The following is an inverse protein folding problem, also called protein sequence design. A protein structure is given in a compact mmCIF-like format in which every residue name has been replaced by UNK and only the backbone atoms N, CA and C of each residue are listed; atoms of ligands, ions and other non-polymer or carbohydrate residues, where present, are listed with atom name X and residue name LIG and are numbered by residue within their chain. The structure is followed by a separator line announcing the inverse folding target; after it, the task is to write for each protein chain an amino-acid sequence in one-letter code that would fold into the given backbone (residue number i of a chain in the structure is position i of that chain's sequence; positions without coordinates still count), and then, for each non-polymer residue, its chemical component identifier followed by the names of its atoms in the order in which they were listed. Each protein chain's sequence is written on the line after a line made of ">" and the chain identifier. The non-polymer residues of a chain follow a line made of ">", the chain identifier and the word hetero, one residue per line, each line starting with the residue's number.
data_IF_282524011716
#
_entry.id   IF_282524011716
#
_cell.length_a   1.000
_cell.length_b   1.000
_cell.length_c   1.000
_cell.angle_alpha   90.00
_cell.angle_beta   90.00
_cell.angle_gamma   90.00
#
_symmetry.space_group_name_H-M   'P 1'
#
loop_
_entity.id
_entity.type
_entity.pdbx_description
1 polymer ?
#
# COMPACT_ATOMS: atom_id res chain seq x y z
N UNK A 1 -12.31 -6.71 -30.59
CA UNK A 1 -11.86 -7.92 -29.50
C UNK A 1 -10.74 -7.70 -29.87
N UNK A 2 -10.07 -7.55 -28.86
CA UNK A 2 -8.13 -7.74 -28.34
C UNK A 2 -7.97 -9.05 -27.92
N UNK A 3 -7.29 -9.81 -28.76
CA UNK A 3 -6.73 -11.25 -28.74
C UNK A 3 -5.86 -11.50 -27.76
N UNK A 4 -5.90 -11.15 -26.41
CA UNK A 4 -4.40 -12.06 -25.52
C UNK A 4 -4.75 -13.37 -24.69
N UNK A 5 -5.72 -14.49 -25.22
CA UNK A 5 -6.10 -15.55 -25.23
C UNK A 5 -4.78 -16.86 -24.90
N UNK A 6 -3.95 -16.10 -24.58
CA UNK A 6 -2.60 -16.87 -23.96
C UNK A 6 -1.59 -16.22 -22.57
N UNK A 7 -2.25 -15.21 -22.25
CA UNK A 7 -1.80 -13.76 -21.40
C UNK A 7 -2.89 -14.20 -20.22
N UNK A 8 -2.27 -14.37 -18.89
CA UNK A 8 -2.81 -13.87 -17.55
C UNK A 8 -3.28 -12.19 -17.55
N UNK A 9 -4.60 -12.08 -17.60
CA UNK A 9 -4.75 -10.60 -17.08
C UNK A 9 -5.15 -10.82 -15.55
N UNK A 10 -4.57 -9.32 -14.92
CA UNK A 10 -4.05 -9.21 -14.00
C UNK A 10 -5.29 -7.70 -13.62
N UNK A 11 -6.11 -7.60 -13.15
CA UNK A 11 -6.79 -6.13 -12.47
C UNK A 11 -5.95 -5.42 -11.54
N UNK A 12 -5.86 -4.40 -11.87
CA UNK A 12 -5.10 -3.44 -10.62
C UNK A 12 -3.68 -3.49 -10.99
N UNK A 13 -2.94 -2.33 -11.18
CA UNK A 13 -1.39 -2.05 -11.43
C UNK A 13 -0.60 -1.30 -10.03
N UNK A 14 -1.39 -2.17 -8.88
CA UNK A 14 -0.55 -2.15 -7.56
C UNK A 14 0.50 -2.44 -7.02
N UNK A 15 1.29 -2.51 -5.93
CA UNK A 15 1.96 -3.52 -5.62
C UNK A 15 1.62 -4.99 -5.97
N UNK A 16 0.29 -5.21 -5.42
CA UNK A 16 0.08 -6.77 -6.00
C UNK A 16 -0.16 -7.77 -7.12
N UNK A 17 -0.36 -6.04 -8.20
CA UNK A 17 -0.43 -6.72 -9.16
C UNK A 17 0.72 -6.29 -10.29
N UNK A 18 1.82 -5.48 -9.67
CA UNK A 18 3.52 -5.37 -10.47
C UNK A 18 3.74 -6.62 -9.76
N UNK A 19 3.62 -7.25 -8.59
CA UNK A 19 4.44 -7.94 -7.77
C UNK A 19 4.13 -9.25 -8.45
N UNK A 20 2.89 -9.99 -8.74
CA UNK A 20 2.39 -11.20 -9.71
C UNK A 20 3.07 -10.92 -10.86
N UNK A 21 2.73 -10.13 -11.93
CA UNK A 21 3.06 -9.33 -13.37
C UNK A 21 4.43 -9.70 -13.33
N UNK A 22 5.72 -9.05 -11.88
CA UNK A 22 6.51 -9.72 -12.53
C UNK A 22 6.96 -11.38 -12.03
N UNK A 23 6.24 -11.82 -10.99
CA UNK A 23 6.72 -13.01 -10.81
C UNK A 23 5.85 -14.30 -12.00
N UNK A 24 4.89 -13.80 -12.79
CA UNK A 24 4.32 -14.75 -13.56
C UNK A 24 5.50 -14.61 -15.04
N UNK A 25 5.72 -12.98 -15.45
CA UNK A 25 7.20 -13.41 -16.53
C UNK A 25 8.06 -13.41 -16.26
N UNK A 26 8.44 -13.70 -15.30
CA UNK A 26 10.07 -14.44 -14.98
C UNK A 26 10.06 -15.96 -14.59
N UNK A 27 9.02 -16.06 -14.57
CA UNK A 27 8.19 -18.36 -14.35
C UNK A 27 7.72 -18.26 -15.83
N UNK A 28 8.10 -17.46 -17.10
CA UNK A 28 7.99 -17.84 -18.22
C UNK A 28 6.09 -17.61 -18.85
N UNK A 29 5.10 -17.16 -18.14
CA UNK A 29 3.95 -16.97 -18.11
C UNK A 29 3.70 -15.40 -18.54
N UNK A 30 3.21 -15.71 -19.49
CA UNK A 30 3.08 -14.28 -20.41
C UNK A 30 1.81 -13.62 -19.67
N UNK A 31 2.12 -12.23 -19.24
CA UNK A 31 0.95 -11.70 -17.99
C UNK A 31 1.01 -10.49 -18.74
N UNK A 32 -0.79 -9.65 -18.24
CA UNK A 32 -0.96 -8.60 -19.05
C UNK A 32 -1.47 -7.57 -17.62
N UNK A 33 -1.23 -6.33 -17.32
CA UNK A 33 -1.57 -5.76 -16.18
C UNK A 33 -2.97 -4.59 -16.93
N UNK A 34 -3.98 -4.36 -15.89
CA UNK A 34 -5.30 -3.67 -16.62
C UNK A 34 -4.99 -2.74 -15.32
N UNK A 35 -4.77 -1.20 -15.42
CA UNK A 35 -4.98 0.21 -14.43
C UNK A 35 -5.77 0.57 -14.71
N UNK A 36 -7.40 1.07 -13.86
CA UNK A 36 -7.91 2.09 -14.05
C UNK A 36 -7.42 3.73 -14.83
N UNK A 37 -6.08 3.71 -13.32
CA UNK A 37 -5.64 5.25 -13.34
C UNK A 37 -4.92 5.55 -14.52
N UNK A 38 -4.62 7.05 -14.57
CA UNK A 38 -3.74 7.39 -15.84
C UNK A 38 -2.14 6.90 -14.97
N UNK A 39 -1.69 6.73 -15.84
CA UNK A 39 0.02 6.11 -15.70
C UNK A 39 0.75 7.09 -14.37
N UNK A 40 0.31 8.29 -13.97
CA UNK A 40 0.66 8.84 -12.98
C UNK A 40 0.34 9.06 -11.83
N UNK A 41 0.29 8.19 -10.66
CA UNK A 41 -0.71 8.59 -9.23
C UNK A 41 -0.16 7.69 -8.01
N UNK A 42 1.27 7.49 -7.56
CA UNK A 42 1.69 6.70 -6.77
C UNK A 42 1.32 7.57 -5.64
N UNK A 43 0.41 7.42 -4.97
CA UNK A 43 0.12 8.29 -3.84
C UNK A 43 0.16 7.14 -2.33
N UNK A 44 0.66 8.10 -0.95
CA UNK A 44 1.56 7.14 -0.23
C UNK A 44 2.39 7.21 0.37
N UNK A 45 2.77 7.35 1.67
CA UNK A 45 3.62 8.04 2.51
C UNK A 45 4.60 7.03 2.54
N UNK A 46 4.85 5.46 3.32
CA UNK A 46 5.93 4.79 3.49
C UNK A 46 5.47 3.14 3.21
N UNK A 47 6.16 2.34 3.57
CA UNK A 47 5.68 0.96 3.78
C UNK A 47 6.59 0.45 4.34
N UNK A 48 6.59 -0.89 5.34
CA UNK A 48 7.52 -1.60 5.87
C UNK A 48 7.27 -2.56 5.09
N UNK A 49 8.06 -3.59 5.37
CA UNK A 49 8.46 -5.11 4.46
C UNK A 49 9.17 -5.75 5.03
N UNK A 50 8.38 -7.12 5.65
CA UNK A 50 8.93 -7.81 6.60
C UNK A 50 9.47 -9.42 5.41
N UNK A 51 10.66 -9.88 6.06
CA UNK A 51 11.47 -11.02 5.58
C UNK A 51 10.82 -11.99 4.17
N UNK A 52 9.42 -12.33 4.72
CA UNK A 52 8.57 -12.83 3.63
C UNK A 52 8.40 -12.30 2.24
N UNK A 53 8.29 -10.84 2.62
CA UNK A 53 8.02 -9.61 1.41
C UNK A 53 9.36 -9.94 0.47
N UNK A 54 10.43 -9.51 1.46
CA UNK A 54 11.76 -9.77 1.00
C UNK A 54 12.44 -10.55 -0.16
N UNK A 55 11.97 -12.24 0.67
CA UNK A 55 12.20 -12.98 -0.22
C UNK A 55 11.63 -13.21 -1.71
N UNK A 56 10.62 -12.32 -1.80
CA UNK A 56 10.27 -12.06 -3.00
C UNK A 56 10.45 -11.65 -4.20
N UNK A 57 10.98 -10.23 -3.46
CA UNK A 57 11.34 -8.68 -3.81
C UNK A 57 12.76 -9.61 -4.32
N UNK A 58 13.22 -10.40 -3.87
CA UNK A 58 14.93 -11.05 -4.28
C UNK A 58 14.43 -11.49 -5.50
N UNK A 59 13.55 -12.46 -5.37
CA UNK A 59 13.30 -13.88 -6.49
C UNK A 59 13.03 -12.78 -8.25
N UNK A 60 12.19 -12.02 -7.66
CA UNK A 60 11.96 -10.87 -8.90
C UNK A 60 13.11 -9.62 -9.26
N UNK A 61 14.17 -9.60 -8.66
CA UNK A 61 15.61 -9.15 -8.53
C UNK A 61 15.04 -7.43 -8.47
N UNK A 62 14.70 -7.10 -7.41
CA UNK A 62 14.19 -5.69 -6.80
C UNK A 62 15.27 -5.07 -5.93
N UNK A 63 15.22 -6.33 -4.82
CA UNK A 63 15.68 -6.17 -3.58
C UNK A 63 16.99 -5.07 -3.16
N UNK A 64 18.17 -5.67 -4.17
CA UNK A 64 19.06 -4.67 -3.79
C UNK A 64 19.38 -3.14 -4.32
N UNK A 65 18.52 -3.11 -5.71
CA UNK A 65 18.22 -1.68 -5.53
C UNK A 65 16.94 -1.38 -4.58
N UNK A 66 16.32 -1.81 -4.33
CA UNK A 66 15.11 -1.44 -2.67
C UNK A 66 16.00 -0.86 -1.87
N UNK A 67 17.27 -1.76 -1.53
CA UNK A 67 17.84 -1.94 0.07
C UNK A 67 18.56 -0.68 -0.37
N UNK A 68 19.26 -0.28 -1.08
CA UNK A 68 20.15 0.91 -1.36
C UNK A 68 18.96 2.27 -0.99
N UNK A 69 17.80 2.38 -1.39
CA UNK A 69 17.23 3.53 -1.20
C UNK A 69 16.10 3.22 0.21
N UNK A 70 16.00 2.49 1.00
CA UNK A 70 15.97 2.65 2.40
C UNK A 70 16.42 2.22 3.47
N UNK A 71 15.84 2.03 4.76
CA UNK A 71 16.46 1.77 5.90
C UNK A 71 15.80 0.25 6.29
N UNK A 72 17.09 -0.22 7.21
CA UNK A 72 17.07 -1.45 7.54
C UNK A 72 16.74 -1.28 9.05
N UNK A 73 15.85 -1.72 9.28
CA UNK A 73 15.51 -1.68 11.11
C UNK A 73 15.70 -2.93 11.83
N UNK A 74 16.51 -3.05 12.60
CA UNK A 74 16.97 -4.72 13.53
C UNK A 74 16.03 -4.47 15.25
N UNK A 75 15.50 -3.17 15.47
CA UNK A 75 15.03 -2.89 16.76
C UNK A 75 13.72 -2.59 16.48
N UNK A 76 13.14 -2.15 17.69
CA UNK A 76 11.84 -1.68 17.95
C UNK A 76 11.72 -1.24 19.59
N UNK A 77 11.08 -0.06 19.44
CA UNK A 77 10.71 0.60 21.09
C UNK A 77 8.88 0.51 21.10
N UNK A 78 8.96 0.29 22.28
CA UNK A 78 7.71 0.15 22.76
C UNK A 78 7.47 1.79 23.44
N UNK A 79 6.90 2.84 23.76
CA UNK A 79 6.31 3.97 24.71
C UNK A 79 4.97 3.78 24.81
N UNK A 80 4.66 4.53 26.09
CA UNK A 80 3.38 4.41 26.59
C UNK A 80 3.32 6.03 25.97
N UNK A 81 2.36 6.83 25.87
CA UNK A 81 1.79 8.31 25.57
C UNK A 81 3.20 9.38 26.08
N UNK A 82 3.90 8.69 27.66
CA UNK A 82 4.81 10.02 28.15
C UNK A 82 5.99 9.12 28.45
N UNK A 83 5.68 7.63 28.45
CA UNK A 83 7.20 7.15 29.11
C UNK A 83 7.83 5.84 28.14
N UNK A 84 9.20 5.91 28.19
CA UNK A 84 9.69 5.11 27.31
C UNK A 84 9.13 3.07 28.33
N UNK A 85 8.70 2.31 27.44
CA UNK A 85 8.85 1.02 28.48
C UNK A 85 9.66 0.37 27.66
N UNK A 86 9.96 -0.39 26.69
CA UNK A 86 10.94 -1.35 26.07
C UNK A 86 11.19 -0.76 24.93
N UNK A 87 12.52 -1.33 24.46
CA UNK A 87 13.07 -1.79 23.38
C UNK A 87 13.81 -2.71 23.32
N UNK A 88 13.58 -3.43 21.93
CA UNK A 88 13.61 -5.16 21.79
C UNK A 88 14.74 -5.12 20.67
N UNK A 89 15.10 -6.21 20.14
CA UNK A 89 15.58 -6.83 18.44
C UNK A 89 14.37 -7.19 17.94
N UNK A 90 14.23 -6.58 16.43
CA UNK A 90 13.35 -7.66 15.64
C UNK A 90 13.85 -7.93 14.55
N UNK A 91 13.42 -9.21 13.70
CA UNK A 91 14.21 -9.73 13.08
C UNK A 91 13.71 -8.54 11.68
N UNK A 92 14.96 -8.16 10.89
CA UNK A 92 15.13 -7.34 9.62
C UNK A 92 13.92 -7.37 9.12
N UNK A 93 13.51 -5.68 9.55
CA UNK A 93 12.40 -5.08 8.52
C UNK A 93 12.96 -3.47 7.83
N UNK A 94 12.75 -4.12 6.54
CA UNK A 94 13.13 -2.83 5.53
C UNK A 94 12.20 -1.78 5.27
N UNK A 95 12.26 -0.76 5.30
CA UNK A 95 11.20 0.49 5.00
C UNK A 95 11.75 1.37 4.58
N UNK A 96 10.45 1.83 3.88
CA UNK A 96 10.74 2.94 2.36
C UNK A 96 9.82 3.63 2.13
N UNK A 97 9.94 4.53 1.02
CA UNK A 97 8.73 5.03 0.22
C UNK A 97 8.17 4.25 -0.48
N UNK A 98 6.54 4.23 -0.42
CA UNK A 98 5.94 3.21 -1.25
C UNK A 98 5.93 3.91 -3.06
N UNK A 99 6.26 5.14 -2.78
CA UNK A 99 6.64 4.99 -4.33
C UNK A 99 7.90 4.86 -4.45
N UNK A 100 9.34 4.82 -4.10
CA UNK A 100 10.24 3.63 -4.07
C UNK A 100 9.83 2.36 -4.97
N UNK A 101 9.47 1.65 -4.30
CA UNK A 101 8.95 0.51 -3.99
C UNK A 101 8.02 -0.05 -5.43
N UNK A 102 6.96 1.10 -5.48
CA UNK A 102 6.19 1.17 -7.29
C UNK A 102 6.96 1.21 -7.99
N UNK A 103 7.88 2.43 -8.46
CA UNK A 103 8.73 2.66 -9.26
C UNK A 103 9.40 1.10 -9.86
N UNK A 104 10.46 0.73 -8.55
CA UNK A 104 10.91 -0.36 -8.88
C UNK A 104 10.18 -1.60 -9.81
N UNK A 105 8.93 -1.72 -8.81
CA UNK A 105 8.66 -2.78 -9.32
C UNK A 105 7.57 -2.71 -10.73
N UNK A 106 7.89 -1.34 -11.13
CA UNK A 106 7.02 -0.74 -12.49
C UNK A 106 8.25 -1.37 -13.45
N UNK A 107 9.19 -0.50 -13.41
CA UNK A 107 10.74 -1.05 -14.15
C UNK A 107 11.10 -2.04 -14.20
N UNK A 108 10.92 -3.10 -13.19
CA UNK A 108 11.25 -4.15 -13.52
C UNK A 108 10.03 -5.17 -13.74
N UNK A 109 9.29 -5.07 -14.14
CA UNK A 109 7.95 -5.39 -14.92
C UNK A 109 7.87 -5.35 -16.54
N UNK A 110 8.28 -3.86 -16.56
CA UNK A 110 8.14 -3.28 -18.43
C UNK A 110 9.71 -3.90 -19.01
N UNK A 111 10.81 -4.44 -17.86
CA UNK A 111 12.17 -4.69 -18.13
C UNK A 111 11.83 -6.53 -18.64
N UNK A 112 10.66 -7.01 -17.79
CA UNK A 112 10.64 -8.35 -18.40
C UNK A 112 9.56 -8.30 -19.47
N UNK A 113 9.04 -7.44 -20.29
CA UNK A 113 8.02 -7.16 -21.50
C UNK A 113 7.24 -7.36 -21.10
N UNK A 114 6.58 -6.83 -19.93
CA UNK A 114 5.36 -6.84 -19.27
C UNK A 114 4.61 -5.30 -20.05
N UNK A 115 3.47 -5.17 -20.25
CA UNK A 115 2.93 -4.66 -20.80
C UNK A 115 1.32 -3.94 -19.80
N UNK A 116 1.00 -2.63 -19.68
CA UNK A 116 0.11 -2.38 -18.76
C UNK A 116 -1.27 -1.06 -19.76
N UNK A 117 -2.19 -2.08 -19.54
CA UNK A 117 -3.37 -0.89 -20.15
C UNK A 117 -3.45 -0.08 -19.13
N UNK A 118 -3.08 1.17 -19.17
CA UNK A 118 -4.37 2.25 -18.13
C UNK A 118 -5.52 2.55 -18.68
N UNK A 119 -5.89 3.43 -17.94
CA UNK A 119 -7.29 4.08 -17.73
C UNK A 119 -8.09 2.45 -18.42
N UNK A 120 -8.09 0.92 -17.85
CA UNK A 120 -8.85 0.08 -17.99
C UNK A 120 -9.46 -0.22 -16.40
N UNK A 121 -10.85 0.76 -16.19
CA UNK A 121 -11.64 0.52 -15.56
C UNK A 121 -12.33 -0.65 -15.41
N UNK A 122 -12.36 -1.93 -14.80
CA UNK A 122 -12.90 -3.60 -15.00
C UNK A 122 -14.60 -3.34 -14.70
N UNK A 123 -15.45 -3.63 -15.77
CA UNK A 123 -16.88 -3.74 -15.97
C UNK A 123 -16.99 -5.09 -15.42
N UNK A 124 -16.70 -6.11 -16.01
CA UNK A 124 -17.20 -7.38 -15.71
C UNK A 124 -16.27 -8.62 -16.46
N UNK A 125 -16.24 -9.93 -16.11
CA UNK A 125 -16.05 -10.61 -16.65
C UNK A 125 -16.75 -11.84 -16.75
N UNK A 126 -16.72 -12.31 -18.25
CA UNK A 126 -17.32 -13.62 -18.64
C UNK A 126 -16.65 -14.84 -18.38
N UNK A 127 -16.97 -15.52 -17.58
CA UNK A 127 -16.14 -16.76 -17.33
C UNK A 127 -16.41 -18.00 -18.41
N UNK A 128 -16.99 -18.08 -19.14
CA UNK A 128 -17.25 -18.97 -20.05
C UNK A 128 -16.59 -18.86 -21.20
N UNK A 129 -16.35 -17.73 -21.70
CA UNK A 129 -15.34 -17.09 -23.08
C UNK A 129 -13.99 -16.53 -22.34
N UNK A 130 -13.76 -16.80 -21.30
CA UNK A 130 -12.44 -15.51 -20.64
C UNK A 130 -12.53 -14.84 -21.19
N UNK A 131 -13.60 -13.71 -21.21
CA UNK A 131 -13.78 -12.58 -21.82
C UNK A 131 -13.61 -10.90 -20.75
N UNK A 132 -13.08 -10.33 -20.39
CA UNK A 132 -13.02 -8.92 -20.03
C UNK A 132 -13.18 -7.67 -20.76
N UNK A 133 -14.22 -7.09 -20.02
CA UNK A 133 -14.81 -6.16 -19.82
C UNK A 133 -14.72 -5.05 -19.22
N UNK A 134 -14.16 -3.93 -19.87
CA UNK A 134 -13.81 -2.66 -19.10
C UNK A 134 -15.39 -1.67 -19.28
N UNK A 135 -15.02 -0.78 -19.09
CA UNK A 135 -15.76 0.47 -18.85
C UNK A 135 -15.64 1.90 -20.16
N UNK A 136 -14.12 1.48 -20.50
CA UNK A 136 -14.39 2.23 -21.91
C UNK A 136 -15.02 1.28 -23.32
N UNK A 137 -15.60 0.35 -22.77
CA UNK A 137 -16.09 -0.74 -23.83
C UNK A 137 -15.14 -1.13 -24.23
N UNK A 138 -14.02 -1.68 -24.48
CA UNK A 138 -12.77 -2.64 -24.54
C UNK A 138 -13.06 -4.07 -24.08
N UNK A 139 -12.69 -4.56 -24.44
CA UNK A 139 -13.15 -6.18 -24.42
C UNK A 139 -11.92 -7.06 -24.60
N UNK A 140 -11.30 -7.92 -23.81
CA UNK A 140 -10.03 -8.77 -23.95
C UNK A 140 -10.10 -10.08 -23.85
N UNK A 141 -9.67 -11.16 -24.57
CA UNK A 141 -9.87 -12.88 -24.52
C UNK A 141 -8.84 -12.92 -23.92
N UNK A 142 -8.61 -13.34 -22.54
CA UNK A 142 -7.61 -13.56 -21.64
C UNK A 142 -7.50 -15.25 -21.77
N UNK A 143 -6.18 -15.84 -21.28
CA UNK A 143 -6.12 -17.37 -20.29
C UNK A 143 -6.99 -17.29 -18.89
N UNK A 144 -6.51 -16.14 -18.22
CA UNK A 144 -7.03 -16.45 -16.84
C UNK A 144 -7.36 -14.66 -16.32
N UNK A 145 -7.93 -14.89 -15.55
CA UNK A 145 -8.26 -13.04 -14.84
C UNK A 145 -7.94 -13.60 -13.34
N UNK A 146 -7.13 -12.82 -12.95
CA UNK A 146 -6.39 -12.25 -11.40
C UNK A 146 -6.90 -11.05 -10.65
N UNK A 147 -7.45 -11.05 -9.86
CA UNK A 147 -7.83 -10.03 -8.96
C UNK A 147 -6.83 -9.29 -8.04
N UNK A 148 -6.33 -8.07 -8.26
CA UNK A 148 -5.27 -7.42 -7.79
C UNK A 148 -6.36 -5.81 -7.26
N UNK A 149 -7.25 -5.70 -7.58
CA UNK A 149 -8.09 -4.64 -7.55
C UNK A 149 -8.06 -3.98 -6.18
N UNK A 150 -7.77 -4.06 -5.14
CA UNK A 150 -7.39 -3.78 -3.60
C UNK A 150 -8.90 -3.92 -3.06
N UNK A 151 -9.06 -2.61 -1.75
CA UNK A 151 -9.84 -3.53 -0.84
C UNK A 151 -11.51 -2.92 -1.61
N UNK A 152 -11.52 -2.07 -3.07
CA UNK A 152 -12.83 -1.51 -3.28
C UNK A 152 -13.05 -2.76 -4.14
N UNK A 153 -12.49 -4.26 -4.24
CA UNK A 153 -12.72 -4.99 -5.11
C UNK A 153 -14.03 -4.93 -6.26
N UNK A 154 -13.84 -4.57 -7.35
CA UNK A 154 -15.45 -5.08 -7.90
C UNK A 154 -15.42 -6.67 -8.77
N UNK A 155 -14.33 -7.28 -8.68
CA UNK A 155 -14.62 -8.87 -9.40
C UNK A 155 -14.72 -9.64 -7.72
N UNK A 156 -14.27 -9.03 -6.50
CA UNK A 156 -15.33 -9.53 -5.42
C UNK A 156 -15.96 -9.69 -5.07
N UNK A 157 -16.94 -8.24 -5.55
CA UNK A 157 -18.39 -8.05 -5.48
C UNK A 157 -19.23 -8.94 -6.28
N UNK A 158 -18.39 -9.13 -7.71
CA UNK A 158 -19.16 -10.00 -9.20
C UNK A 158 -19.54 -11.09 -8.73
N UNK A 159 -18.38 -11.77 -7.75
CA UNK A 159 -18.31 -13.44 -7.59
C UNK A 159 -18.07 -13.79 -6.13
N UNK A 160 -17.77 -13.44 -5.70
CA UNK A 160 -17.81 -13.80 -4.30
C UNK A 160 -18.49 -13.22 -3.17
N UNK A 161 -18.80 -11.82 -2.98
CA UNK A 161 -19.65 -11.50 -2.05
C UNK A 161 -20.55 -9.73 -2.89
N UNK A 162 -21.52 -10.71 -3.54
CA UNK A 162 -22.62 -9.62 -3.83
C UNK A 162 -22.98 -8.65 -2.76
N UNK A 163 -22.87 -7.26 -2.85
CA UNK A 163 -23.35 -5.68 -2.23
C UNK A 163 -22.76 -5.62 -1.00
N UNK A 164 -21.48 -6.40 -0.69
CA UNK A 164 -20.32 -6.88 0.58
C UNK A 164 -19.30 -5.51 0.40
N UNK A 165 -19.65 -4.16 0.12
CA UNK A 165 -18.73 -2.93 -0.01
C UNK A 165 -17.84 -3.26 1.71
N UNK A 166 -16.46 -2.33 1.54
CA UNK A 166 -15.94 -1.63 2.59
C UNK A 166 -16.72 -1.26 3.34
N UNK A 167 -16.21 -1.40 4.93
CA UNK A 167 -16.90 -0.71 6.21
C UNK A 167 -16.33 -0.07 6.59
N UNK A 168 -16.26 0.98 7.56
CA UNK A 168 -15.62 1.60 8.15
C UNK A 168 -15.18 1.27 9.28
N UNK A 169 -14.07 1.32 9.86
CA UNK A 169 -14.04 0.31 11.29
C UNK A 169 -14.15 1.10 11.85
N UNK A 170 -13.98 2.33 12.47
CA UNK A 170 -14.23 2.97 13.68
C UNK A 170 -12.69 3.93 13.89
N UNK A 171 -12.37 3.93 12.78
CA UNK A 171 -10.75 4.21 13.17
C UNK A 171 -10.28 5.34 12.04
N UNK A 172 -9.41 6.45 12.38
CA UNK A 172 -8.87 7.55 11.48
C UNK A 172 -7.35 6.96 11.26
N UNK A 173 -6.58 7.55 10.43
CA UNK A 173 -5.09 7.19 10.27
C UNK A 173 -4.45 8.87 9.61
N UNK A 174 -3.42 9.31 10.54
CA UNK A 174 -3.11 10.53 10.00
C UNK A 174 -1.38 9.83 9.76
N UNK A 175 -1.30 9.87 8.65
CA UNK A 175 0.06 9.80 7.92
C UNK A 175 0.76 11.18 7.59
N UNK A 176 2.09 11.04 7.25
CA UNK A 176 3.30 12.15 6.64
C UNK A 176 4.53 11.34 7.17
N UNK A 177 5.44 12.11 6.41
CA UNK A 177 6.68 11.92 6.00
C UNK A 177 7.15 13.70 6.83
N UNK A 178 8.35 13.20 7.72
CA UNK A 178 8.82 14.12 8.47
C UNK A 178 10.26 13.64 8.74
N UNK A 179 11.11 14.93 9.29
CA UNK A 179 12.77 14.29 9.86
C UNK A 179 12.71 14.37 11.08
N UNK A 180 13.74 13.21 11.60
CA UNK A 180 13.90 13.31 13.06
C UNK A 180 15.35 11.96 12.92
N UNK A 181 16.08 11.60 14.54
CA UNK A 181 17.00 11.47 14.41
C UNK A 181 16.93 9.83 14.64
N UNK A 182 15.48 9.28 14.93
CA UNK A 182 14.81 7.95 14.90
C UNK A 182 15.95 7.20 14.23
N UNK A 183 16.28 5.92 14.64
CA UNK A 183 17.28 4.85 13.88
C UNK A 183 16.45 3.60 14.57
N UNK A 184 15.36 3.56 14.73
CA UNK A 184 14.11 2.15 14.69
C UNK A 184 13.08 2.57 14.73
N UNK A 185 12.17 1.03 14.84
CA UNK A 185 10.62 1.43 14.81
C UNK A 185 10.34 1.75 16.36
N UNK A 186 9.19 2.60 16.10
CA UNK A 186 9.11 3.26 17.32
C UNK A 186 7.55 3.35 17.21
N UNK A 187 6.99 2.65 18.55
CA UNK A 187 5.25 2.56 18.87
C UNK A 187 5.03 3.13 20.38
N UNK A 188 4.12 4.04 19.99
CA UNK A 188 3.41 4.61 21.01
C UNK A 188 2.33 4.56 21.25
N UNK A 189 1.78 3.71 22.02
CA UNK A 189 0.70 2.95 22.56
C UNK A 189 -0.39 3.79 24.03
N UNK A 190 -1.69 3.99 23.52
CA UNK A 190 -2.35 4.73 24.30
C UNK A 190 -3.86 4.45 24.45
N UNK A 191 -5.07 4.80 25.39
CA UNK A 191 -6.31 4.38 25.21
C UNK A 191 -6.71 4.32 23.59
N UNK A 192 -7.43 3.98 22.73
CA UNK A 192 -7.88 3.93 21.50
C UNK A 192 -7.31 4.45 20.75
N UNK A 193 -5.59 4.89 20.60
CA UNK A 193 -4.59 5.54 19.97
C UNK A 193 -3.55 4.68 19.74
N UNK A 194 -3.21 5.05 18.85
CA UNK A 194 -1.21 4.58 18.55
C UNK A 194 -0.48 5.43 17.15
N UNK A 195 0.82 5.50 17.61
CA UNK A 195 1.30 6.41 16.90
C UNK A 195 2.77 5.25 16.21
N UNK A 196 2.80 4.65 15.01
CA UNK A 196 3.86 4.14 14.86
C UNK A 196 5.12 5.22 13.69
N UNK A 197 6.18 5.16 14.22
CA UNK A 197 7.69 5.89 13.04
C UNK A 197 8.23 5.31 13.27
N UNK A 198 8.90 5.05 11.83
CA UNK A 198 9.85 4.19 11.67
C UNK A 198 11.16 5.18 10.66
N UNK A 199 11.83 5.06 10.44
CA UNK A 199 13.25 5.93 9.17
C UNK A 199 12.83 4.93 8.07
N UNK A 200 13.07 5.86 6.65
CA UNK A 200 12.67 5.52 5.44
C UNK A 200 13.92 5.57 4.52
N UNK A 201 14.92 6.27 5.07
CA UNK A 201 16.25 6.32 4.86
C UNK A 201 17.35 6.43 5.41
N UNK A 202 18.71 6.35 5.13
CA UNK A 202 19.65 7.29 5.85
C UNK A 202 19.60 8.70 6.21
N UNK A 203 19.26 9.53 5.40
CA UNK A 203 19.10 10.62 5.15
C UNK A 203 18.55 11.58 6.03
N UNK A 204 17.59 10.50 7.37
CA UNK A 204 16.88 11.56 8.62
C UNK A 204 14.99 11.33 8.23
N UNK A 205 14.86 10.63 6.42
CA UNK A 205 13.35 10.72 6.50
C UNK A 205 12.94 9.82 7.44
N UNK A 206 11.68 10.23 8.08
CA UNK A 206 10.92 9.22 9.16
C UNK A 206 9.26 9.49 8.51
N UNK A 207 8.96 8.28 8.46
CA UNK A 207 7.53 8.32 8.26
C UNK A 207 6.82 7.76 9.50
N UNK A 208 5.60 8.41 9.46
CA UNK A 208 4.98 8.42 10.51
C UNK A 208 3.34 7.93 10.67
N UNK A 209 2.62 6.94 11.18
CA UNK A 209 0.95 6.48 10.77
C UNK A 209 0.73 6.67 12.84
N UNK A 210 0.01 7.50 12.56
CA UNK A 210 -0.60 7.89 13.61
C UNK A 210 -2.23 7.71 13.74
N UNK A 211 -3.03 6.24 14.61
CA UNK A 211 -4.43 6.20 14.16
C UNK A 211 -4.71 6.68 15.42
N UNK A 212 -6.09 6.82 15.49
CA UNK A 212 -7.13 6.64 16.74
C UNK A 212 -8.98 6.21 16.44
N UNK A 213 -9.20 6.28 17.60
CA UNK A 213 -10.61 6.08 17.72
C UNK A 213 -11.44 7.06 17.43
N UNK A 214 -12.57 6.87 16.42
CA UNK A 214 -13.57 8.00 15.58
C UNK A 214 -14.88 7.83 15.92
N UNK A 215 -15.69 8.68 16.43
CA UNK A 215 -17.10 8.39 16.64
C UNK A 215 -18.09 8.66 15.25
N UNK A 216 -17.27 9.41 14.61
CA UNK A 216 -17.94 10.03 12.60
C UNK A 216 -16.80 9.35 11.98
N UNK A 217 -17.62 8.53 10.81
CA UNK A 217 -17.21 7.89 9.96
C UNK A 217 -16.52 9.30 8.61
N UNK A 218 -15.03 9.13 8.75
CA UNK A 218 -14.33 10.13 7.79
C UNK A 218 -14.05 8.84 6.03
N UNK A 219 -13.90 10.00 5.22
CA UNK A 219 -14.16 9.90 4.27
C UNK A 219 -12.73 9.39 3.36
N UNK A 220 -12.63 8.05 2.77
CA UNK A 220 -11.65 7.58 2.51
C UNK A 220 -11.19 8.91 1.44
N UNK A 221 -10.43 9.33 1.58
CA UNK A 221 -9.57 10.53 0.90
C UNK A 221 -8.22 10.90 0.53
N UNK A 222 -7.56 10.18 0.16
CA UNK A 222 -5.94 10.59 0.16
C UNK A 222 -5.62 11.73 -0.41
N UNK A 223 -6.54 12.81 -0.46
CA UNK A 223 -6.53 14.13 -0.70
C UNK A 223 -6.82 15.41 0.50
N UNK A 224 -7.51 14.90 1.64
CA UNK A 224 -7.56 15.37 2.29
C UNK A 224 -6.45 16.07 2.91
N UNK A 225 -5.75 17.40 2.99
CA UNK A 225 -4.59 18.01 3.64
C UNK A 225 -5.48 18.12 5.51
N UNK A 226 -4.75 17.54 6.33
CA UNK A 226 -4.94 17.60 7.48
C UNK A 226 -3.63 18.91 8.27
N UNK A 227 -4.36 19.58 9.11
CA UNK A 227 -3.31 20.81 9.93
C UNK A 227 -2.05 20.08 10.65
N UNK A 228 -0.94 20.43 11.21
CA UNK A 228 -0.46 20.04 11.89
C UNK A 228 -1.04 20.29 13.20
N UNK A 229 -1.67 21.43 13.63
CA UNK A 229 -2.81 21.71 14.86
C UNK A 229 -3.24 20.37 15.28
N UNK A 230 -4.28 20.17 14.14
CA UNK A 230 -5.17 19.20 13.74
C UNK A 230 -4.54 17.56 14.35
N UNK A 231 -3.49 17.04 14.02
CA UNK A 231 -2.88 15.96 14.26
C UNK A 231 -2.31 15.88 16.15
N UNK A 232 -1.88 17.45 16.42
CA UNK A 232 -1.62 17.33 17.95
C UNK A 232 -3.04 17.25 19.10
N UNK A 233 -4.03 17.90 18.42
CA UNK A 233 -5.33 17.77 18.94
C UNK A 233 -5.75 16.17 19.03
N UNK A 234 -5.61 16.02 18.09
CA UNK A 234 -6.16 14.29 17.97
C UNK A 234 -5.16 13.48 18.78
N UNK A 235 -4.11 13.63 19.06
CA UNK A 235 -3.34 13.22 19.96
C UNK A 235 -2.84 13.98 21.19
N UNK A 236 -3.35 14.72 21.76
CA UNK A 236 -3.00 15.83 23.14
C UNK A 236 -2.78 15.08 24.12
N UNK A 237 -2.94 13.84 24.50
CA UNK A 237 -2.23 13.13 25.52
C UNK A 237 -0.75 12.65 25.27
N UNK A 238 -0.17 12.42 24.18
CA UNK A 238 1.20 12.12 23.94
C UNK A 238 1.79 13.69 23.68
N UNK A 239 3.30 13.37 24.37
CA UNK A 239 4.46 14.70 23.79
C UNK A 239 4.30 14.83 22.24
N UNK A 240 3.96 16.12 22.12
CA UNK A 240 4.39 16.72 20.68
C UNK A 240 5.97 16.25 20.25
N UNK A 241 6.97 15.93 20.98
CA UNK A 241 7.91 15.41 20.12
C UNK A 241 7.93 14.17 19.73
N UNK A 242 7.04 13.29 19.86
CA UNK A 242 6.79 11.69 19.45
C UNK A 242 6.94 12.14 18.14
N UNK A 243 6.20 12.90 17.22
CA UNK A 243 6.25 13.58 15.96
C UNK A 243 7.34 13.73 15.49
N UNK A 244 7.82 13.44 14.46
CA UNK A 244 8.93 14.08 13.49
C UNK A 244 8.41 15.36 13.07
N UNK A 245 9.54 16.08 12.75
CA UNK A 245 9.18 17.56 12.52
C UNK A 245 9.09 17.51 11.40
N UNK A 246 8.16 17.92 11.09
CA UNK A 246 7.20 18.28 9.53
C UNK A 246 7.35 19.67 8.90
N UNK A 247 8.31 19.57 7.83
CA UNK A 247 8.63 20.93 7.39
C UNK A 247 6.96 21.51 6.72
N UNK A 248 7.46 22.66 6.00
CA UNK A 248 6.27 23.19 5.50
C UNK A 248 6.13 22.81 3.80
N UNK A 249 6.81 21.69 3.23
CA UNK A 249 6.75 21.68 2.33
C UNK A 249 6.11 20.21 2.12
N UNK A 250 5.63 19.39 3.64
CA UNK A 250 5.54 18.11 3.89
C UNK A 250 3.93 18.42 3.97
N UNK A 251 2.85 17.24 3.15
CA UNK A 251 1.70 17.36 3.61
C UNK A 251 1.74 16.11 4.57
N UNK A 252 0.64 16.24 5.22
CA UNK A 252 -0.27 15.34 6.35
C UNK A 252 -1.70 14.98 5.53
N UNK A 253 -1.86 13.57 6.21
CA UNK A 253 -3.10 13.42 5.06
C UNK A 253 -3.93 12.53 6.54
N UNK A 254 -4.84 12.83 6.34
CA UNK A 254 -6.06 12.22 7.37
C UNK A 254 -7.20 11.34 6.46
N UNK A 255 -7.39 9.97 6.93
CA UNK A 255 -8.54 9.12 6.63
C UNK A 255 -9.03 8.31 7.10
N UNK A 256 -10.12 7.65 6.61
CA UNK A 256 -10.80 6.69 7.51
C UNK A 256 -10.29 5.43 7.08
N UNK A 257 -10.18 4.21 8.24
CA UNK A 257 -9.45 3.19 8.01
C UNK A 257 -10.96 1.86 7.44
N UNK A 258 -10.67 1.44 6.45
CA UNK A 258 -11.78 0.82 6.02
C UNK A 258 -11.21 -0.60 5.91
N UNK A 259 -12.31 -1.91 6.22
CA UNK A 259 -12.24 -3.21 6.42
C UNK A 259 -13.03 -3.89 5.58
N UNK A 260 -12.83 -4.89 5.03
CA UNK A 260 -13.77 -6.15 4.49
C UNK A 260 -13.72 -7.29 5.25
N UNK A 261 -15.12 -7.80 5.35
CA UNK A 261 -14.85 -9.06 6.12
C UNK A 261 -14.06 -10.55 5.31
N UNK A 262 -13.40 -11.37 6.28
CA UNK A 262 -13.22 -12.54 4.87
C UNK A 262 -13.65 -13.09 4.09
N UNK A 263 -13.28 -13.65 2.95
CA UNK A 263 -13.99 -14.35 1.96
C UNK A 263 -13.98 -16.19 2.73
N UNK A 264 -15.39 -16.36 2.45
CA UNK A 264 -15.54 -17.53 3.33
C UNK A 264 -15.84 -18.86 2.40
N UNK A 265 -15.38 -18.52 1.01
CA UNK A 265 -14.42 -19.55 -0.06
C UNK A 265 -14.13 -18.82 -1.30
N UNK A 266 -12.91 -19.36 -1.36
CA UNK A 266 -12.86 -19.04 -3.01
C UNK A 266 -12.88 -20.10 -4.30
#
# INVERSE_FOLDING_TARGET
>A
MNNLSNRVGIIGGGIAGLTLGCTLLKEGIPAVIFEQSSEEKSHGAAISLSQNALRLLDRINIFSNLKDQSFINTKASINSPQHAICEFKTPEVLTTRRQTLMTLLLEQYVSLGGEIFYQHTFKSFDQSNCEATFKNNEKYSLSHLVACDGIRSSIREQFFTPNQKPRYSGYSAWRGIGKSNLQNVHFALGPGSHIVSYPINNEGDVSFVACTKEEYEFTESWKEEGSYNDLLDDFAIYDPKIFPVIEDSMKLYKWGIYIRPPLKSM
#
